data_IF_832518017828
#
_entry.id   IF_832518017828
#
_cell.length_a   1.000
_cell.length_b   1.000
_cell.length_c   1.000
_cell.angle_alpha   90.00
_cell.angle_beta   90.00
_cell.angle_gamma   90.00
#
_symmetry.space_group_name_H-M   'P 1'
#
loop_
_entity.id
_entity.type
_entity.pdbx_description
1 polymer ?
#
# COMPACT_ATOMS: atom_id res chain seq x y z
N UNK A 1 -7.17 -8.55 8.56
CA UNK A 1 -6.74 -9.20 7.61
C UNK A 1 -4.94 -8.74 7.18
N UNK A 2 -4.63 -9.60 7.06
CA UNK A 2 -3.13 -9.33 6.84
C UNK A 2 -2.71 -9.11 5.43
N UNK A 3 -2.43 -7.95 4.72
CA UNK A 3 -1.61 -7.36 3.57
C UNK A 3 -0.50 -7.80 3.48
N UNK A 4 0.37 -8.79 2.92
CA UNK A 4 1.05 -9.53 2.59
C UNK A 4 1.64 -9.09 0.81
N UNK A 5 1.48 -8.59 -0.12
CA UNK A 5 1.65 -8.18 -1.37
C UNK A 5 1.16 -6.31 -1.71
N UNK A 6 2.22 -6.37 -2.37
CA UNK A 6 1.85 -5.39 -3.23
C UNK A 6 0.57 -5.01 -4.15
N UNK A 7 0.49 -6.08 -4.39
CA UNK A 7 -0.95 -6.44 -5.44
C UNK A 7 -2.02 -6.05 -4.59
N UNK A 8 -1.96 -6.55 -3.54
CA UNK A 8 -3.18 -6.64 -2.55
C UNK A 8 -3.28 -5.24 -1.76
N UNK A 9 -2.28 -4.37 -1.88
CA UNK A 9 -2.61 -2.97 -1.16
C UNK A 9 -3.24 -2.09 -2.36
N UNK A 10 -2.69 -2.39 -3.86
CA UNK A 10 -3.33 -1.48 -5.02
C UNK A 10 -5.10 -2.16 -4.83
N UNK A 11 -5.19 -3.24 -5.13
CA UNK A 11 -6.16 -3.91 -5.08
C UNK A 11 -7.62 -3.16 -3.68
N UNK A 12 -6.88 -3.42 -2.76
CA UNK A 12 -7.21 -2.41 -1.58
C UNK A 12 -7.70 -1.44 -1.77
N UNK A 13 -7.08 -0.47 -2.59
CA UNK A 13 -7.55 1.00 -2.86
C UNK A 13 -8.20 1.29 -4.14
N UNK A 14 -8.66 0.41 -4.76
CA UNK A 14 -9.24 0.58 -6.34
C UNK A 14 -10.77 0.00 -5.68
N UNK A 15 -10.43 -1.23 -4.32
CA UNK A 15 -11.63 -1.57 -4.37
C UNK A 15 -12.51 -0.33 -3.28
N UNK A 16 -11.54 0.45 -2.52
CA UNK A 16 -12.47 1.35 -1.79
C UNK A 16 -12.86 2.41 -2.13
N UNK A 17 -12.60 2.63 -4.16
CA UNK A 17 -12.80 3.72 -4.21
C UNK A 17 -12.24 5.13 -4.33
N UNK A 18 -10.83 4.68 -3.49
CA UNK A 18 -10.06 6.03 -3.34
C UNK A 18 -9.90 6.92 -4.00
N UNK A 19 -9.71 6.57 -5.38
CA UNK A 19 -9.04 7.57 -6.61
C UNK A 19 -9.72 8.56 -6.89
N UNK A 20 -11.36 8.73 -6.02
CA UNK A 20 -11.58 9.83 -5.99
C UNK A 20 -11.47 11.34 -5.14
N UNK A 21 -10.69 10.63 -3.88
CA UNK A 21 -10.33 11.80 -2.94
C UNK A 21 -9.25 11.47 -2.44
N UNK A 22 -8.47 10.50 -3.15
CA UNK A 22 -6.76 10.77 -2.76
C UNK A 22 -6.30 10.34 -3.63
N UNK A 23 -4.72 10.34 -3.74
CA UNK A 23 -3.81 9.81 -4.89
C UNK A 23 -3.15 8.90 -4.49
N UNK A 24 -3.31 7.40 -4.85
CA UNK A 24 -2.11 6.26 -4.98
C UNK A 24 -1.50 6.83 -3.15
N UNK A 25 -0.34 7.66 -3.86
CA UNK A 25 1.03 8.17 -2.79
C UNK A 25 0.04 8.41 -1.58
N UNK A 26 -0.40 9.20 -1.34
CA UNK A 26 -1.36 9.72 -0.27
C UNK A 26 -1.94 8.78 0.57
N UNK A 27 -2.05 7.84 0.02
CA UNK A 27 -3.03 6.10 0.53
C UNK A 27 -1.82 5.68 1.25
N UNK A 28 -1.13 5.51 0.18
CA UNK A 28 0.33 4.40 0.80
C UNK A 28 1.01 5.01 1.84
N UNK A 29 1.47 6.40 1.77
CA UNK A 29 1.84 6.95 2.89
C UNK A 29 1.64 7.23 3.91
N UNK A 30 0.14 7.11 4.00
CA UNK A 30 -0.59 7.06 5.27
C UNK A 30 -1.31 5.83 5.80
N UNK A 31 -0.81 4.58 5.03
CA UNK A 31 -0.79 3.43 5.95
C UNK A 31 0.25 2.84 6.24
N UNK A 32 1.24 3.76 5.21
CA UNK A 32 2.59 3.18 6.07
C UNK A 32 3.19 4.28 7.25
N UNK A 33 2.25 5.64 7.79
CA UNK A 33 2.30 5.76 8.69
C UNK A 33 1.52 5.20 10.07
N UNK A 34 -0.03 4.62 9.63
CA UNK A 34 -0.46 3.70 10.55
C UNK A 34 0.37 2.72 10.57
N UNK A 35 0.99 2.14 9.81
CA UNK A 35 1.08 1.02 10.20
C UNK A 35 2.39 1.15 11.52
N UNK A 36 3.50 2.09 10.93
CA UNK A 36 4.85 3.04 11.99
C UNK A 36 4.26 3.06 13.58
N UNK A 37 2.99 3.54 13.30
CA UNK A 37 2.41 3.77 14.86
C UNK A 37 2.34 2.59 15.76
N UNK A 38 1.69 1.78 14.94
CA UNK A 38 1.38 0.47 15.49
C UNK A 38 2.43 -0.48 15.96
N UNK A 39 3.40 -0.25 15.27
CA UNK A 39 4.95 -0.83 15.39
C UNK A 39 5.48 -0.42 17.12
N UNK A 40 5.28 0.84 17.16
CA UNK A 40 5.70 1.36 18.65
C UNK A 40 5.08 0.63 19.39
N UNK A 41 3.32 -0.07 19.26
CA UNK A 41 2.95 -0.62 20.46
C UNK A 41 3.17 -1.65 20.76
N UNK A 42 3.10 -2.13 21.88
CA UNK A 42 4.14 -3.27 22.23
C UNK A 42 3.43 -4.69 22.35
N UNK A 43 2.12 -4.83 22.17
CA UNK A 43 1.17 -5.34 22.06
C UNK A 43 1.17 -5.86 20.58
N UNK A 44 1.37 -5.25 19.56
CA UNK A 44 1.14 -5.60 18.50
C UNK A 44 2.35 -6.37 17.83
N UNK A 45 2.10 -7.73 17.06
CA UNK A 45 2.90 -8.47 16.08
C UNK A 45 3.97 -7.48 15.25
N UNK A 46 4.93 -7.67 15.49
CA UNK A 46 6.48 -6.50 14.94
C UNK A 46 6.15 -7.42 13.57
N UNK A 47 6.64 -8.56 13.05
CA UNK A 47 6.74 -8.61 11.98
C UNK A 47 5.59 -9.02 11.01
N UNK A 48 4.37 -9.02 10.42
CA UNK A 48 3.68 -8.55 9.91
C UNK A 48 3.49 -7.42 9.63
N UNK A 49 3.66 -6.10 10.34
CA UNK A 49 3.71 -5.06 10.54
C UNK A 49 4.75 -4.53 9.92
N UNK A 50 6.26 -5.05 10.04
CA UNK A 50 7.31 -4.34 9.45
C UNK A 50 7.48 -4.97 8.12
N UNK A 51 6.88 -6.11 7.52
CA UNK A 51 6.69 -6.55 6.00
C UNK A 51 5.78 -5.93 5.66
N UNK A 52 4.55 -5.15 6.06
CA UNK A 52 3.35 -4.34 5.59
C UNK A 52 4.44 -2.91 5.59
N UNK A 53 4.65 -2.74 6.16
CA UNK A 53 5.81 -1.03 5.89
C UNK A 53 6.84 -1.28 4.59
N UNK A 54 7.90 -2.41 4.64
CA UNK A 54 8.66 -2.53 3.33
C UNK A 54 8.10 -2.73 1.95
N UNK A 55 6.99 -3.41 2.20
CA UNK A 55 5.95 -3.21 1.08
C UNK A 55 5.66 -1.93 0.59
N UNK A 56 4.91 -1.40 1.32
CA UNK A 56 4.61 -0.01 1.30
C UNK A 56 5.59 0.88 1.06
N UNK A 57 7.10 0.72 1.33
CA UNK A 57 7.74 1.74 1.18
C UNK A 57 8.52 1.35 -0.49
N UNK A 58 8.54 -0.27 -1.09
CA UNK A 58 8.49 -0.40 -2.21
C UNK A 58 7.56 0.06 -3.15
N UNK A 59 6.19 0.40 -2.83
CA UNK A 59 5.41 1.14 -3.92
C UNK A 59 5.44 2.45 -3.75
N UNK A 60 5.89 3.13 -3.08
CA UNK A 60 6.24 4.35 -2.98
C UNK A 60 7.40 4.87 -3.95
N UNK A 61 8.09 3.75 -3.90
CA UNK A 61 9.60 4.17 -4.67
C UNK A 61 9.05 3.68 -6.16
N UNK A 62 8.49 2.97 -6.40
CA UNK A 62 7.55 2.78 -7.50
C UNK A 62 6.77 3.70 -8.20
N UNK A 63 6.18 4.16 -7.32
CA UNK A 63 5.44 5.32 -8.22
C UNK A 63 6.14 6.87 -8.33
N UNK A 64 7.30 7.45 -7.60
CA UNK A 64 7.75 7.95 -8.02
C UNK A 64 8.83 7.80 -9.10
N UNK A 65 9.18 6.30 -9.43
CA UNK A 65 9.86 6.40 -10.62
C UNK A 65 9.03 6.33 -11.73
N UNK A 66 8.04 5.68 -11.89
CA UNK A 66 6.96 5.48 -13.13
C UNK A 66 5.87 6.29 -13.08
N UNK A 67 6.01 6.56 -11.76
CA UNK A 67 4.07 7.71 -11.47
C UNK A 67 2.99 6.34 -11.55
N UNK A 68 1.77 6.87 -10.93
CA UNK A 68 0.70 6.52 -10.08
C UNK A 68 0.19 5.72 -11.31
N UNK A 69 -0.12 6.90 -12.27
CA UNK A 69 -1.00 5.21 -13.26
C UNK A 69 -0.39 4.04 -13.72
N UNK A 70 0.90 4.38 -14.08
CA UNK A 70 1.94 3.27 -14.45
C UNK A 70 1.45 2.01 -13.27
N UNK A 71 1.54 2.72 -11.95
CA UNK A 71 1.61 1.57 -11.05
C UNK A 71 0.41 1.18 -11.07
N UNK A 72 -1.12 1.90 -10.98
CA UNK A 72 -2.25 1.17 -11.29
C UNK A 72 -2.51 0.29 -11.98
N UNK A 73 -1.70 0.97 -13.20
CA UNK A 73 -2.30 0.11 -14.66
C UNK A 73 -1.30 -1.30 -14.31
N UNK A 74 0.23 -1.27 -13.80
CA UNK A 74 0.49 -2.45 -13.87
C UNK A 74 0.26 -3.90 -12.58
N UNK A 75 -0.51 -3.03 -11.53
CA UNK A 75 -1.48 -4.29 -10.69
C UNK A 75 -2.74 -4.09 -10.85
N UNK A 76 -3.43 -3.34 -11.32
CA UNK A 76 -5.17 -3.50 -12.39
C UNK A 76 -5.08 -5.14 -12.96
N UNK A 77 -4.12 -4.88 -13.95
CA UNK A 77 -4.28 -6.21 -14.45
C UNK A 77 -3.93 -7.50 -14.13
N UNK A 78 -3.17 -7.60 -12.94
CA UNK A 78 -2.89 -9.05 -12.39
C UNK A 78 -4.17 -8.97 -10.78
N UNK A 79 -4.70 -8.04 -10.53
CA UNK A 79 -5.95 -8.30 -10.11
C UNK A 79 -7.73 -8.23 -10.80
N UNK A 80 -7.36 -7.97 -12.17
CA UNK A 80 -8.71 -7.41 -12.81
C UNK A 80 -9.35 -8.57 -13.96
N UNK A 81 -8.54 -10.15 -13.32
CA UNK A 81 -8.82 -10.89 -14.02
C UNK A 81 -9.84 -11.62 -13.52
#
# INVERSE_FOLDING_TARGET
MAINTTEEYVDFFINLNMGEKVSLLSFVNNERMVLKQKLQNKINKKEPIKNGITILEGLIKEISKDGELQVLKKYEKQGGV
#
